data_IF_133196645038
#
_entry.id   IF_133196645038
#
_cell.length_a   1.000
_cell.length_b   1.000
_cell.length_c   1.000
_cell.angle_alpha   90.00
_cell.angle_beta   90.00
_cell.angle_gamma   90.00
#
_symmetry.space_group_name_H-M   'P 1'
#
loop_
_entity.id
_entity.type
_entity.pdbx_description
1 polymer ?
#
# COMPACT_ATOMS: atom_id res chain seq x y z
N UNK A 1 -14.57 -11.18 1.91
CA UNK A 1 -15.27 -9.55 1.06
C UNK A 1 -16.90 -9.82 0.56
N UNK A 2 -17.55 -8.94 0.41
CA UNK A 2 -18.39 -9.25 -0.06
C UNK A 2 -18.68 -8.04 -0.95
N UNK A 3 -18.85 -8.30 -2.74
CA UNK A 3 -19.35 -7.43 -3.22
C UNK A 3 -20.14 -6.58 -3.34
N UNK A 4 -20.27 -5.47 -3.74
CA UNK A 4 -21.67 -4.39 -3.69
C UNK A 4 -21.74 -4.25 -5.23
N UNK A 5 -23.24 -4.19 -5.94
CA UNK A 5 -23.61 -3.89 -6.88
C UNK A 5 -23.64 -2.41 -6.85
N UNK A 6 -23.15 -1.51 -8.22
CA UNK A 6 -23.46 -0.17 -8.33
C UNK A 6 -23.49 0.25 -9.70
N UNK A 7 -24.84 1.01 -10.08
CA UNK A 7 -25.17 1.14 -11.39
C UNK A 7 -24.14 2.42 -12.14
N UNK A 8 -23.89 3.05 -10.76
CA UNK A 8 -23.04 3.89 -11.33
C UNK A 8 -21.50 3.89 -11.21
N UNK A 9 -20.92 2.55 -10.81
CA UNK A 9 -19.61 2.35 -10.92
C UNK A 9 -19.27 1.51 -12.21
N UNK A 10 -20.92 0.72 -12.67
CA UNK A 10 -20.76 -0.18 -14.14
C UNK A 10 -20.98 0.88 -15.06
N UNK A 11 -21.77 2.28 -15.05
CA UNK A 11 -21.43 3.31 -15.94
C UNK A 11 -20.55 4.14 -16.26
N UNK A 12 -19.54 4.16 -15.01
CA UNK A 12 -18.26 4.87 -15.30
C UNK A 12 -16.97 3.65 -15.78
N UNK A 13 -17.26 2.37 -15.19
CA UNK A 13 -16.35 1.33 -16.30
C UNK A 13 -16.33 1.33 -17.60
N UNK A 14 -18.01 1.57 -18.25
CA UNK A 14 -18.23 1.86 -19.65
C UNK A 14 -17.85 3.23 -20.25
N UNK A 15 -17.75 4.08 -19.67
CA UNK A 15 -17.48 5.59 -19.72
C UNK A 15 -16.06 5.50 -19.66
N UNK A 16 -15.06 4.52 -19.10
CA UNK A 16 -13.52 4.77 -19.08
C UNK A 16 -12.37 3.84 -19.82
N UNK A 17 -13.34 2.57 -20.28
CA UNK A 17 -12.60 1.97 -21.25
C UNK A 17 -12.90 2.49 -22.48
N UNK A 18 -11.79 2.43 -22.86
CA UNK A 18 -11.58 3.45 -24.48
C UNK A 18 -10.59 2.21 -25.55
N UNK A 19 -11.27 2.00 -26.25
CA UNK A 19 -9.67 1.08 -27.56
C UNK A 19 -9.69 2.21 -28.13
N UNK A 20 -8.31 2.62 -28.32
CA UNK A 20 -7.89 3.27 -29.00
C UNK A 20 -7.15 2.28 -30.80
N UNK A 21 -6.24 2.70 -31.32
CA UNK A 21 -5.93 2.01 -32.60
C UNK A 21 -4.78 0.97 -32.79
N UNK A 22 -3.56 1.78 -31.41
CA UNK A 22 -2.71 0.98 -30.71
C UNK A 22 -3.18 0.60 -29.64
N UNK A 23 -3.63 0.73 -28.87
CA UNK A 23 -4.36 0.56 -27.29
C UNK A 23 -5.71 0.08 -26.23
N UNK A 24 -5.78 -0.56 -25.65
CA UNK A 24 -7.25 -0.58 -25.03
C UNK A 24 -7.19 -0.52 -23.70
N UNK A 25 -7.35 0.24 -23.22
CA UNK A 25 -7.53 0.85 -21.68
C UNK A 25 -9.07 -0.14 -20.95
N UNK A 26 -8.71 -1.01 -20.24
CA UNK A 26 -9.90 -1.70 -19.85
C UNK A 26 -9.59 -1.41 -18.36
N UNK A 27 -10.85 -1.25 -17.96
CA UNK A 27 -11.24 -0.26 -16.71
C UNK A 27 -12.29 -0.87 -15.97
N UNK A 28 -11.81 -1.45 -14.67
CA UNK A 28 -12.88 -2.02 -13.49
C UNK A 28 -13.23 -1.44 -12.49
N UNK A 29 -13.92 -0.60 -11.83
CA UNK A 29 -14.48 0.04 -10.78
C UNK A 29 -15.26 -1.19 -10.01
N UNK A 30 -15.28 -1.40 -9.08
CA UNK A 30 -15.48 -2.42 -8.01
C UNK A 30 -16.20 -1.42 -6.53
N UNK A 31 -16.83 -1.98 -5.66
CA UNK A 31 -17.16 -1.95 -4.56
C UNK A 31 -17.66 -3.00 -3.62
N UNK A 32 -16.81 -3.43 -2.91
CA UNK A 32 -16.82 -4.25 -1.83
C UNK A 32 -16.91 -3.73 -0.29
N UNK A 33 -18.03 -4.52 0.55
CA UNK A 33 -18.20 -4.98 2.03
C UNK A 33 -16.83 -5.26 2.67
N UNK A 34 -16.35 -4.26 3.72
CA UNK A 34 -15.10 -5.04 4.79
C UNK A 34 -15.67 -6.54 5.78
N UNK A 35 -17.54 -6.71 4.92
CA UNK A 35 -17.80 -7.34 6.57
C UNK A 35 -17.36 -8.69 6.35
N UNK A 36 -16.31 -9.21 7.51
CA UNK A 36 -15.52 -10.49 7.34
C UNK A 36 -16.57 -11.88 7.11
N UNK A 37 -16.48 -13.01 6.11
CA UNK A 37 -17.97 -13.74 6.13
C UNK A 37 -16.83 -14.80 6.48
N UNK A 38 -17.53 -15.94 6.63
CA UNK A 38 -17.09 -17.12 7.43
C UNK A 38 -15.35 -17.40 6.80
N UNK A 39 -15.20 -17.93 5.81
CA UNK A 39 -14.09 -18.20 5.04
C UNK A 39 -13.16 -16.98 5.33
N UNK A 40 -13.39 -15.63 4.91
CA UNK A 40 -12.20 -14.46 5.71
C UNK A 40 -12.43 -14.77 7.01
N UNK A 41 -12.79 -15.05 8.03
CA UNK A 41 -12.44 -15.29 9.51
C UNK A 41 -11.71 -16.46 9.45
N UNK A 42 -12.03 -17.32 8.65
CA UNK A 42 -11.05 -18.39 8.48
C UNK A 42 -9.35 -18.43 8.31
N UNK A 43 -9.55 -17.85 7.23
CA UNK A 43 -8.04 -17.28 6.83
C UNK A 43 -7.83 -16.05 7.68
N UNK A 44 -8.44 -15.55 8.08
CA UNK A 44 -7.92 -14.25 9.08
C UNK A 44 -6.68 -15.12 10.55
N UNK A 45 -7.48 -16.25 10.91
CA UNK A 45 -7.00 -16.97 11.97
C UNK A 45 -5.84 -17.49 11.69
N UNK A 46 -5.80 -18.14 10.67
CA UNK A 46 -4.23 -18.53 10.03
C UNK A 46 -3.29 -18.03 9.87
N UNK A 47 -3.90 -16.41 9.41
CA UNK A 47 -2.41 -15.58 8.96
C UNK A 47 -1.94 -15.30 10.23
N UNK A 48 -3.00 -15.18 11.12
CA UNK A 48 -2.43 -14.65 12.32
C UNK A 48 -1.47 -15.40 13.38
N UNK A 49 -0.36 -14.41 13.35
CA UNK A 49 0.61 -15.61 14.58
C UNK A 49 0.30 -15.16 16.39
N UNK A 50 0.17 -16.03 16.64
CA UNK A 50 -0.20 -16.16 18.17
C UNK A 50 0.95 -14.50 18.71
N UNK A 51 0.05 -13.89 19.31
CA UNK A 51 0.73 -12.71 19.72
C UNK A 51 1.06 -11.54 19.17
N UNK A 52 0.35 -11.27 18.38
CA UNK A 52 0.25 -10.09 17.37
C UNK A 52 -0.76 -9.51 17.33
N UNK A 53 -1.15 -8.03 17.10
CA UNK A 53 -2.33 -7.51 17.15
C UNK A 53 -3.31 -6.77 15.90
N UNK A 54 -4.26 -6.91 15.60
CA UNK A 54 -5.09 -6.58 14.00
C UNK A 54 -4.84 -5.50 14.16
N UNK A 55 -4.35 -4.25 15.06
CA UNK A 55 -3.75 -3.09 15.03
C UNK A 55 -2.65 -3.02 14.48
N UNK A 56 -1.51 -4.11 14.62
CA UNK A 56 0.37 -4.10 14.60
C UNK A 56 0.44 -2.96 13.16
N UNK A 57 1.16 -2.56 12.88
CA UNK A 57 1.40 -1.23 11.84
C UNK A 57 2.73 -2.29 11.39
N UNK A 58 2.76 -2.44 9.88
CA UNK A 58 3.80 -2.75 9.11
C UNK A 58 4.17 -2.11 7.89
N UNK A 59 5.46 -1.93 7.97
CA UNK A 59 5.82 -0.87 7.06
C UNK A 59 6.00 -1.32 5.09
N UNK A 60 5.10 -0.36 4.69
CA UNK A 60 5.11 -0.55 3.32
C UNK A 60 6.34 -0.59 2.39
N UNK A 61 5.57 -0.85 1.39
CA UNK A 61 7.19 -0.56 0.00
C UNK A 61 7.48 1.04 0.24
N UNK A 62 8.85 1.30 0.10
CA UNK A 62 8.97 2.87 -0.10
C UNK A 62 8.50 3.66 -1.15
N UNK A 63 7.92 4.72 -0.79
CA UNK A 63 7.40 5.80 -1.52
C UNK A 63 8.42 5.35 -3.46
N UNK A 64 7.75 5.79 -3.76
CA UNK A 64 8.21 5.73 -5.66
C UNK A 64 8.42 7.05 -5.56
N UNK A 65 9.33 7.79 -5.21
CA UNK A 65 10.13 9.27 -5.64
C UNK A 65 10.40 9.12 -7.52
N UNK A 66 9.37 10.09 -8.40
CA UNK A 66 10.03 9.91 -9.13
C UNK A 66 11.13 10.87 -9.18
N UNK A 67 12.62 10.71 -9.13
CA UNK A 67 13.44 10.99 -8.96
C UNK A 67 13.81 11.20 -10.48
N UNK A 68 13.71 12.27 -11.31
CA UNK A 68 14.36 11.77 -12.97
C UNK A 68 15.62 11.93 -12.93
N UNK A 69 16.76 11.89 -11.81
CA UNK A 69 17.72 11.53 -11.69
C UNK A 69 18.07 10.13 -11.15
N UNK A 70 17.86 8.91 -11.41
CA UNK A 70 17.71 8.09 -10.76
C UNK A 70 19.13 7.86 -10.22
N UNK A 71 20.00 8.18 -9.52
CA UNK A 71 21.21 8.15 -9.05
C UNK A 71 20.71 7.39 -7.43
N UNK A 72 20.87 5.87 -6.98
CA UNK A 72 21.52 4.90 -5.85
C UNK A 72 22.27 6.07 -5.14
N UNK A 73 22.78 5.94 -3.89
CA UNK A 73 23.02 6.49 -3.14
C UNK A 73 24.35 5.86 -3.14
N UNK A 74 25.06 6.50 -3.92
CA UNK A 74 26.54 5.99 -4.31
C UNK A 74 27.18 5.73 -2.99
N UNK A 75 27.64 4.31 -2.54
CA UNK A 75 28.76 4.14 -1.41
C UNK A 75 29.77 5.65 -1.04
N UNK A 76 30.39 6.03 -1.95
CA UNK A 76 31.51 6.95 -1.85
C UNK A 76 31.29 8.41 -1.46
N UNK A 77 30.23 9.17 -1.15
CA UNK A 77 29.98 10.46 -1.07
C UNK A 77 31.07 10.43 0.34
N UNK A 78 32.08 11.19 0.50
CA UNK A 78 32.95 11.52 1.50
C UNK A 78 32.65 12.25 2.78
N UNK A 79 31.50 11.44 3.82
CA UNK A 79 31.03 12.32 4.57
C UNK A 79 29.86 10.65 5.44
N UNK A 80 29.60 9.88 4.66
CA UNK A 80 29.40 8.58 5.35
C UNK A 80 30.35 8.00 6.19
N UNK A 81 30.40 8.12 6.95
CA UNK A 81 31.11 7.09 8.58
C UNK A 81 30.47 5.83 8.46
N UNK A 82 30.53 4.74 8.47
CA UNK A 82 30.20 3.36 8.24
C UNK A 82 29.52 2.97 9.92
N UNK A 83 29.30 3.73 10.56
CA UNK A 83 29.03 3.45 11.60
C UNK A 83 27.79 3.44 12.34
N UNK A 84 26.91 3.93 10.97
CA UNK A 84 25.42 3.80 11.39
C UNK A 84 24.68 2.92 10.95
N UNK A 85 25.68 1.68 10.61
CA UNK A 85 24.94 0.18 10.23
C UNK A 85 24.18 -0.10 11.67
N UNK A 86 25.19 -0.45 12.50
CA UNK A 86 24.91 -1.12 13.81
C UNK A 86 24.02 -0.70 14.72
N UNK A 87 24.01 0.59 14.58
CA UNK A 87 22.76 1.13 15.69
C UNK A 87 21.62 1.12 15.55
N UNK A 88 21.14 0.52 14.43
CA UNK A 88 19.68 0.42 13.71
C UNK A 88 18.96 -1.16 14.13
N UNK A 89 20.03 -1.79 15.14
CA UNK A 89 19.38 -2.98 15.35
C UNK A 89 19.02 -3.18 16.96
N UNK A 90 19.21 -1.84 18.01
CA UNK A 90 19.13 -1.44 19.14
C UNK A 90 18.22 -0.43 19.96
N UNK A 91 17.17 -0.14 19.12
CA UNK A 91 15.90 0.54 20.05
C UNK A 91 14.91 0.10 20.25
N UNK A 92 14.81 -0.47 21.52
CA UNK A 92 13.68 -1.23 22.15
C UNK A 92 12.70 0.11 22.20
N UNK A 93 10.96 -0.32 21.45
CA UNK A 93 10.09 0.04 22.87
C UNK A 93 9.93 1.07 23.51
N UNK A 94 9.55 2.64 23.04
CA UNK A 94 8.86 3.07 23.96
C UNK A 94 8.03 3.73 23.21
N UNK A 95 6.65 4.06 24.07
CA UNK A 95 5.08 4.46 23.89
C UNK A 95 4.78 6.35 23.31
N UNK A 96 3.80 6.73 22.84
CA UNK A 96 3.23 7.83 23.10
C UNK A 96 3.57 8.78 22.54
N UNK A 97 2.94 9.45 21.46
CA UNK A 97 2.05 10.89 21.34
C UNK A 97 3.15 11.74 21.69
N UNK A 98 3.71 12.75 20.43
CA UNK A 98 3.52 14.09 20.85
C UNK A 98 4.12 14.66 19.42
N UNK A 99 3.06 15.32 18.69
CA UNK A 99 3.37 16.83 17.61
C UNK A 99 3.88 17.72 18.41
N UNK A 100 5.27 18.04 17.78
CA UNK A 100 6.35 19.18 18.41
C UNK A 100 7.09 19.35 17.42
N UNK A 101 6.42 20.59 16.32
CA UNK A 101 7.33 20.91 15.48
C UNK A 101 8.81 21.42 15.72
N UNK A 102 10.28 21.06 14.98
CA UNK A 102 11.20 21.52 14.53
C UNK A 102 11.89 21.49 13.46
N UNK A 103 12.15 22.51 13.14
CA UNK A 103 12.42 22.32 11.52
C UNK A 103 13.94 21.67 11.59
N UNK A 104 14.07 20.30 11.60
CA UNK A 104 15.40 19.37 11.31
C UNK A 104 14.41 18.69 10.62
N UNK A 105 15.59 17.89 9.92
CA UNK A 105 15.06 17.01 8.54
C UNK A 105 15.05 15.56 9.36
N UNK A 106 13.49 15.17 9.87
CA UNK A 106 13.54 14.23 10.52
C UNK A 106 13.24 12.83 10.20
N UNK A 107 13.13 11.82 10.88
CA UNK A 107 13.18 10.36 10.67
C UNK A 107 12.37 10.49 9.46
N UNK A 108 12.61 9.64 8.27
CA UNK A 108 11.52 10.08 7.06
C UNK A 108 10.98 8.61 7.77
N UNK A 109 8.99 9.35 8.10
CA UNK A 109 8.14 8.67 9.16
C UNK A 109 8.08 7.38 7.58
N UNK A 110 7.88 6.29 7.60
CA UNK A 110 8.29 5.13 6.59
C UNK A 110 6.36 4.72 6.89
N UNK A 111 6.07 5.10 5.49
CA UNK A 111 4.12 4.75 5.45
C UNK A 111 4.38 3.03 6.20
N UNK A 112 3.20 2.79 6.81
CA UNK A 112 2.91 1.87 7.19
C UNK A 112 1.23 1.36 7.45
N UNK A 113 1.00 0.55 7.28
CA UNK A 113 -0.45 -0.42 7.09
C UNK A 113 -0.60 -1.36 8.92
N UNK A 114 -2.09 -1.35 8.78
CA UNK A 114 -2.49 -2.32 9.85
C UNK A 114 -2.91 -3.68 9.02
N UNK A 115 -2.26 -4.64 9.61
CA UNK A 115 -2.36 -5.90 9.58
C UNK A 115 -3.80 -6.13 9.34
N UNK A 116 -4.48 -5.72 9.56
CA UNK A 116 -6.52 -5.80 9.09
C UNK A 116 -6.16 -4.92 8.16
N UNK A 117 -5.39 -3.52 7.49
CA UNK A 117 -5.95 -3.21 6.43
C UNK A 117 -5.45 -4.14 5.50
N UNK A 118 -3.70 -4.25 5.57
CA UNK A 118 -3.15 -5.86 4.50
C UNK A 118 -4.52 -6.86 4.39
N UNK A 119 -4.76 -6.94 5.61
CA UNK A 119 -5.71 -8.77 5.05
C UNK A 119 -7.23 -8.08 4.20
N UNK A 120 -7.88 -7.04 4.33
CA UNK A 120 -9.13 -6.36 3.80
C UNK A 120 -8.44 -6.50 2.37
N UNK A 121 -7.03 -5.59 2.29
CA UNK A 121 -6.76 -5.79 1.06
C UNK A 121 -6.52 -6.80 -0.44
N UNK A 122 -6.00 -7.58 0.90
CA UNK A 122 -5.63 -9.19 -0.09
C UNK A 122 -6.72 -9.66 -0.42
N UNK A 123 -7.69 -10.00 0.63
CA UNK A 123 -9.07 -10.41 0.41
C UNK A 123 -9.54 -9.81 -0.44
N UNK A 124 -9.49 -8.35 -1.16
CA UNK A 124 -10.46 -7.42 -2.03
C UNK A 124 -9.71 -8.27 -3.17
N UNK A 125 -8.10 -8.37 -3.39
CA UNK A 125 -7.58 -8.73 -4.39
C UNK A 125 -7.76 -10.25 -5.32
N UNK A 126 -7.74 -11.38 -3.85
CA UNK A 126 -8.78 -12.98 -4.30
C UNK A 126 -9.63 -12.76 -4.66
N UNK A 127 -10.88 -11.58 -4.15
CA UNK A 127 -11.98 -11.77 -4.67
C UNK A 127 -12.49 -11.29 -6.18
N UNK A 128 -11.37 -10.25 -6.87
CA UNK A 128 -11.53 -9.54 -7.55
C UNK A 128 -10.92 -10.50 -8.87
N UNK A 129 -9.67 -10.89 -8.64
CA UNK A 129 -9.01 -11.66 -9.53
C UNK A 129 -9.13 -13.45 -8.97
N UNK A 130 -9.94 -13.89 -9.69
CA UNK A 130 -10.34 -15.50 -8.69
C UNK A 130 -9.46 -16.27 -9.19
N UNK A 131 -8.39 -16.25 -10.44
CA UNK A 131 -7.91 -16.73 -11.23
C UNK A 131 -6.37 -16.86 -10.57
N UNK A 132 -6.07 -15.71 -9.74
CA UNK A 132 -4.62 -15.70 -9.23
C UNK A 132 -5.13 -15.81 -7.54
N UNK A 133 -3.80 -16.17 -6.63
CA UNK A 133 -3.49 -15.95 -5.39
C UNK A 133 -2.51 -15.06 -4.45
N UNK A 134 -3.34 -14.18 -4.57
CA UNK A 134 -2.56 -13.32 -3.43
C UNK A 134 -2.55 -13.76 -2.19
N UNK A 135 -2.35 -14.77 -1.68
CA UNK A 135 -2.70 -14.98 -0.23
C UNK A 135 -1.11 -14.93 0.79
N UNK A 136 -0.04 -14.87 0.03
CA UNK A 136 1.23 -14.79 0.06
C UNK A 136 2.11 -13.11 0.09
N UNK A 137 1.10 -12.40 -0.60
CA UNK A 137 0.96 -10.98 -0.71
C UNK A 137 2.14 -10.19 0.86
N UNK A 138 3.16 -9.10 0.34
CA UNK A 138 3.28 -8.82 1.39
C UNK A 138 3.10 -6.89 1.85
N UNK A 139 3.23 -6.60 2.73
CA UNK A 139 3.16 -5.07 3.29
C UNK A 139 4.38 -4.37 1.89
N UNK A 140 5.20 -4.70 2.13
CA UNK A 140 6.73 -4.09 1.17
C UNK A 140 5.94 -4.24 -0.36
N UNK A 141 5.10 -4.55 -1.05
CA UNK A 141 4.20 -4.87 -2.31
C UNK A 141 3.17 -3.73 -2.08
N UNK A 142 2.70 -2.98 -1.34
CA UNK A 142 2.02 -2.17 -1.05
C UNK A 142 2.64 -0.67 -1.36
N UNK A 143 2.12 0.28 -1.74
CA UNK A 143 2.34 1.73 -1.78
C UNK A 143 1.46 2.58 -0.93
N UNK A 144 1.51 3.73 0.07
CA UNK A 144 -0.01 4.50 0.01
C UNK A 144 0.33 5.58 -0.50
N UNK A 145 -1.06 5.88 -1.41
CA UNK A 145 -0.42 7.27 -2.41
C UNK A 145 -1.23 8.12 -1.42
N UNK A 146 -0.50 9.52 -1.26
CA UNK A 146 -1.27 10.35 -0.73
C UNK A 146 -2.16 11.22 -1.63
N UNK A 147 -3.28 11.49 -0.96
CA UNK A 147 -4.46 12.17 -1.28
C UNK A 147 -4.96 11.76 -2.99
N UNK A 148 -5.86 11.92 -3.01
CA UNK A 148 -7.09 11.87 -4.46
C UNK A 148 -6.39 12.57 -5.48
N UNK A 149 -5.88 13.29 -5.14
CA UNK A 149 -5.78 14.48 -6.41
C UNK A 149 -4.60 13.87 -7.02
N UNK A 150 -3.43 13.38 -6.77
CA UNK A 150 -2.11 13.09 -6.84
C UNK A 150 -2.60 12.15 -8.18
N UNK A 151 -3.11 11.04 -7.80
CA UNK A 151 -3.50 9.97 -8.12
C UNK A 151 -4.56 9.91 -9.56
N UNK A 152 -5.07 11.35 -9.66
CA UNK A 152 -5.70 11.68 -10.80
C UNK A 152 -5.17 12.36 -11.88
N UNK A 153 -3.56 12.74 -11.15
CA UNK A 153 -2.93 13.45 -12.42
C UNK A 153 -2.11 12.38 -12.84
N UNK A 154 -1.97 11.60 -12.67
CA UNK A 154 -0.85 10.56 -13.12
C UNK A 154 -1.72 9.46 -13.84
N UNK A 155 -3.30 9.75 -13.85
CA UNK A 155 -4.04 8.27 -14.66
C UNK A 155 -4.43 10.09 -16.38
N UNK A 156 -4.62 10.96 -15.81
CA UNK A 156 -4.77 12.26 -16.96
C UNK A 156 -3.45 12.66 -17.67
N UNK A 157 -2.23 12.99 -17.58
CA UNK A 157 -0.88 13.35 -18.50
C UNK A 157 -0.87 12.22 -19.61
N UNK A 158 -1.26 11.31 -19.01
CA UNK A 158 -1.19 10.36 -20.76
C UNK A 158 -2.39 9.92 -21.89
N UNK A 159 -3.02 11.12 -21.42
CA UNK A 159 -4.14 11.18 -22.53
C UNK A 159 -4.72 12.14 -23.32
#
# INVERSE_FOLDING_TARGET
MKYLESAKLEALNSALSVESDDCRLDVRLESYSCKMVQTDKRQWKRTFQPGTSPRDLQPLSPPVVDDPWGFPPSPNTPGCTPALLEAHTRARHRSDHSFSGSDDEGPVLRDSISRRTLFDLIAVLNTSFSDYDFSDAKSDTFSLVPAVEVGLYSVVEDA
#
